data_IF_413520185057
#
_entry.id   IF_413520185057
#
_cell.length_a   1.000
_cell.length_b   1.000
_cell.length_c   1.000
_cell.angle_alpha   90.00
_cell.angle_beta   90.00
_cell.angle_gamma   90.00
#
_symmetry.space_group_name_H-M   'P 1'
#
loop_
_entity.id
_entity.type
_entity.pdbx_description
1 polymer ?
#
# COMPACT_ATOMS: atom_id res chain seq x y z
N UNK A 1 -9.85 -12.75 6.93
CA UNK A 1 -11.54 -13.46 6.91
C UNK A 1 -11.42 -14.81 6.34
N UNK A 2 -10.62 -15.44 5.32
CA UNK A 2 -10.04 -16.93 4.71
C UNK A 2 -9.95 -17.83 6.13
N UNK A 3 -9.99 -17.41 7.17
CA UNK A 3 -9.55 -18.08 8.27
C UNK A 3 -10.91 -19.41 8.58
N UNK A 4 -12.11 -18.99 7.76
CA UNK A 4 -13.18 -19.61 7.89
C UNK A 4 -13.21 -21.01 6.68
N UNK A 5 -12.50 -20.75 5.69
CA UNK A 5 -12.04 -22.00 5.14
C UNK A 5 -11.75 -23.37 5.47
N UNK A 6 -11.48 -24.10 4.80
CA UNK A 6 -11.70 -25.67 5.47
C UNK A 6 -9.91 -25.87 6.23
N UNK A 7 -9.76 -25.89 7.46
CA UNK A 7 -8.25 -25.86 7.97
C UNK A 7 -7.67 -26.35 7.54
N UNK A 8 -7.54 -28.10 6.31
CA UNK A 8 -6.49 -28.21 5.37
C UNK A 8 -6.04 -27.05 3.95
N UNK A 9 -7.29 -26.21 3.51
CA UNK A 9 -6.78 -25.40 2.70
C UNK A 9 -5.76 -24.41 3.08
N UNK A 10 -6.30 -23.77 4.61
CA UNK A 10 -5.47 -22.62 5.39
C UNK A 10 -3.62 -22.88 5.24
N UNK A 11 -3.81 -24.30 6.01
CA UNK A 11 -2.29 -25.13 6.25
C UNK A 11 -2.23 -25.29 4.55
N UNK A 12 -2.30 -25.62 3.50
CA UNK A 12 -2.05 -25.22 2.35
C UNK A 12 -1.31 -24.21 1.78
N UNK A 13 -2.23 -23.03 2.25
CA UNK A 13 -1.73 -21.10 1.64
C UNK A 13 -0.95 -21.07 2.46
N UNK A 14 -0.61 -21.30 3.96
CA UNK A 14 0.58 -20.80 4.89
C UNK A 14 1.83 -21.37 4.19
N UNK A 15 1.78 -22.71 4.09
CA UNK A 15 2.91 -23.46 3.44
C UNK A 15 3.55 -22.98 2.24
N UNK A 16 2.61 -22.66 0.85
CA UNK A 16 2.76 -22.19 -0.19
C UNK A 16 3.28 -20.24 0.18
N UNK A 17 3.16 -19.71 1.04
CA UNK A 17 3.63 -18.74 1.16
C UNK A 17 5.02 -18.68 2.20
N UNK A 18 5.16 -19.59 3.09
CA UNK A 18 6.39 -20.24 3.41
C UNK A 18 7.57 -20.05 2.33
N UNK A 19 7.14 -21.46 0.99
CA UNK A 19 7.88 -21.73 0.31
C UNK A 19 8.19 -20.37 -1.01
N UNK A 20 7.44 -19.60 -0.99
CA UNK A 20 7.05 -18.08 -2.14
C UNK A 20 8.11 -17.22 -1.09
N UNK A 21 7.88 -17.37 0.07
CA UNK A 21 8.95 -15.93 0.61
C UNK A 21 10.40 -16.97 0.56
N UNK A 22 11.15 -18.13 0.80
CA UNK A 22 11.82 -18.47 -0.01
C UNK A 22 12.34 -18.07 -0.80
N UNK A 23 11.43 -18.23 -1.92
CA UNK A 23 11.85 -18.60 -3.50
C UNK A 23 12.11 -17.75 -4.31
N UNK A 24 11.56 -16.46 -3.30
CA UNK A 24 11.48 -14.68 -4.05
C UNK A 24 12.23 -14.13 -3.45
N UNK A 25 13.23 -14.31 -2.20
CA UNK A 25 13.80 -13.32 -1.01
C UNK A 25 15.35 -13.42 -1.98
N UNK A 26 15.28 -13.85 -2.73
CA UNK A 26 16.74 -13.75 -3.68
C UNK A 26 16.48 -12.72 -4.92
N UNK A 27 15.75 -12.65 -5.27
CA UNK A 27 14.65 -11.81 -6.30
C UNK A 27 14.47 -10.51 -5.83
N UNK A 28 14.03 -10.19 -4.75
CA UNK A 28 13.87 -9.35 -3.55
C UNK A 28 15.39 -8.15 -3.45
N UNK A 29 16.36 -8.61 -3.09
CA UNK A 29 17.41 -8.79 -2.48
C UNK A 29 18.24 -8.20 -4.49
N UNK A 30 18.43 -9.38 -5.43
CA UNK A 30 18.58 -8.46 -6.75
C UNK A 30 17.86 -7.68 -7.44
N UNK A 31 17.09 -7.46 -7.31
CA UNK A 31 16.21 -5.93 -7.36
C UNK A 31 16.38 -5.13 -6.48
N UNK A 32 16.58 -5.07 -5.26
CA UNK A 32 16.77 -3.94 -4.39
C UNK A 32 14.97 -3.60 -3.71
N UNK A 33 14.32 -4.33 -3.72
CA UNK A 33 12.81 -4.23 -3.03
C UNK A 33 12.88 -4.67 -1.50
N UNK A 34 12.54 -3.89 -1.45
CA UNK A 34 12.19 -4.29 0.44
C UNK A 34 10.64 -5.05 0.57
N UNK A 35 10.74 -6.38 1.66
CA UNK A 35 9.42 -6.75 1.81
C UNK A 35 8.45 -6.32 2.98
N UNK A 36 7.69 -6.13 3.47
CA UNK A 36 6.73 -6.30 4.52
C UNK A 36 5.45 -6.95 4.47
N UNK A 37 5.07 -7.30 5.80
CA UNK A 37 3.46 -7.88 5.95
C UNK A 37 2.98 -7.04 6.15
N UNK A 38 1.04 -6.95 6.41
CA UNK A 38 0.73 -6.27 7.45
C UNK A 38 -0.67 -7.53 7.48
N UNK A 39 -0.81 -7.23 8.52
CA UNK A 39 -2.40 -7.96 8.41
C UNK A 39 -2.37 -8.57 10.16
N UNK A 40 -3.00 -9.21 10.77
CA UNK A 40 -3.38 -10.15 11.96
C UNK A 40 -2.14 -11.42 12.18
N UNK A 41 -1.46 -11.44 12.62
CA UNK A 41 0.08 -12.17 12.93
C UNK A 41 -0.55 -13.28 13.85
N UNK A 42 -1.65 -13.02 14.61
CA UNK A 42 -2.19 -14.17 15.95
C UNK A 42 -2.55 -15.31 15.45
N UNK A 43 -2.50 -15.59 14.17
CA UNK A 43 -3.17 -17.00 13.45
C UNK A 43 -1.95 -17.62 12.67
N UNK A 44 -0.94 -16.86 12.42
CA UNK A 44 -0.13 -17.34 11.43
C UNK A 44 0.55 -18.13 12.55
N UNK A 45 1.17 -19.06 12.03
CA UNK A 45 2.37 -20.06 12.68
C UNK A 45 3.32 -19.50 12.88
N UNK A 46 3.94 -19.73 14.64
CA UNK A 46 5.31 -18.82 14.75
C UNK A 46 6.55 -19.64 13.68
N UNK A 47 6.43 -19.87 13.01
CA UNK A 47 7.84 -20.54 11.92
C UNK A 47 7.72 -19.60 10.53
N UNK A 48 6.27 -19.40 9.94
CA UNK A 48 6.24 -18.46 9.35
C UNK A 48 6.23 -17.05 9.59
N UNK A 49 5.84 -16.38 11.05
CA UNK A 49 6.10 -15.04 11.48
C UNK A 49 7.12 -15.32 11.48
N UNK A 50 8.19 -15.75 11.64
CA UNK A 50 9.44 -15.99 12.36
C UNK A 50 9.93 -15.34 11.01
N UNK A 51 10.35 -16.40 9.53
CA UNK A 51 10.31 -16.35 8.46
C UNK A 51 9.85 -14.52 8.12
N UNK A 52 9.00 -14.25 8.06
CA UNK A 52 8.50 -12.83 7.36
C UNK A 52 9.26 -12.13 8.35
N UNK A 53 9.45 -11.96 9.23
CA UNK A 53 10.26 -10.82 10.06
C UNK A 53 11.56 -10.98 9.58
N UNK A 54 12.28 -12.13 9.23
CA UNK A 54 13.71 -12.66 8.47
C UNK A 54 13.94 -11.85 7.36
N UNK A 55 12.77 -11.75 6.29
CA UNK A 55 12.68 -11.15 5.14
C UNK A 55 12.28 -9.83 4.66
N UNK A 56 11.70 -9.40 6.04
CA UNK A 56 11.60 -7.82 6.59
C UNK A 56 12.93 -7.29 6.58
N UNK A 57 13.59 -7.29 7.87
CA UNK A 57 14.74 -7.55 8.29
C UNK A 57 16.01 -7.11 7.22
N UNK A 58 16.17 -8.21 6.13
CA UNK A 58 17.22 -8.58 5.51
C UNK A 58 16.79 -7.79 4.14
N UNK A 59 15.65 -6.91 3.97
CA UNK A 59 15.46 -6.29 2.76
C UNK A 59 14.77 -4.48 3.47
N UNK A 60 15.12 -4.46 4.37
CA UNK A 60 14.39 -3.36 5.27
C UNK A 60 15.47 -2.05 4.83
N UNK A 61 16.68 -2.15 4.22
CA UNK A 61 17.16 -1.24 3.53
C UNK A 61 17.03 -0.68 2.17
N UNK A 62 15.92 -1.42 1.73
CA UNK A 62 15.39 -1.26 0.41
C UNK A 62 13.93 -0.72 -0.11
N UNK A 63 14.30 0.49 -0.28
CA UNK A 63 13.08 1.27 0.11
C UNK A 63 12.92 2.30 -1.38
N UNK A 64 13.24 2.08 -2.71
CA UNK A 64 12.87 2.36 -3.85
C UNK A 64 11.47 2.03 -4.24
N UNK A 65 11.74 0.62 -4.08
CA UNK A 65 10.23 0.06 -4.21
C UNK A 65 10.11 -1.23 -3.03
N UNK A 66 8.83 -1.00 -2.53
CA UNK A 66 8.20 -2.00 -1.31
C UNK A 66 6.84 -2.70 -1.96
N UNK A 67 7.29 -4.19 -1.43
CA UNK A 67 6.52 -5.17 -2.04
C UNK A 67 5.72 -5.58 -0.64
N UNK A 68 4.37 -4.84 -0.85
CA UNK A 68 3.71 -5.18 0.86
C UNK A 68 2.28 -6.26 0.46
N UNK A 69 2.70 -7.84 0.93
CA UNK A 69 1.83 -8.63 1.31
C UNK A 69 1.08 -8.94 2.69
N UNK A 70 -0.05 -8.82 2.50
CA UNK A 70 -1.49 -8.94 3.23
C UNK A 70 -1.59 -10.41 3.81
N UNK A 71 -1.67 -10.48 4.88
CA UNK A 71 -2.21 -12.03 5.23
C UNK A 71 -2.49 -11.78 6.95
N UNK A 72 -3.62 -12.66 6.56
CA UNK A 72 -4.67 -12.21 7.56
C UNK A 72 -5.27 -10.99 7.58
N UNK A 73 -5.42 -10.00 6.50
CA UNK A 73 -5.23 -8.55 6.82
C UNK A 73 -7.19 -8.68 5.97
N UNK A 74 -7.82 -7.87 7.10
CA UNK A 74 -8.90 -6.94 6.28
C UNK A 74 -8.67 -5.32 6.96
N UNK A 75 -9.58 -4.08 6.32
CA UNK A 75 -9.42 -3.04 5.96
C UNK A 75 -10.26 -2.47 8.15
N UNK A 76 -11.52 -3.55 7.91
CA UNK A 76 -12.24 -3.24 9.27
C UNK A 76 -11.20 -3.70 10.68
N UNK A 77 -10.71 -5.06 10.75
CA UNK A 77 -9.61 -4.95 11.74
C UNK A 77 -8.17 -3.71 11.57
N UNK A 78 -7.80 -3.25 10.60
CA UNK A 78 -6.65 -2.70 10.28
C UNK A 78 -7.34 -1.31 11.44
N UNK A 79 -8.53 -0.56 10.73
CA UNK A 79 -9.10 0.60 11.87
C UNK A 79 -8.90 0.58 12.99
N UNK A 80 -9.80 -0.70 13.21
CA UNK A 80 -9.92 -1.15 14.86
C UNK A 80 -8.64 -0.75 15.39
N UNK A 81 -7.15 -1.89 15.11
CA UNK A 81 -6.56 -2.00 15.42
C UNK A 81 -5.46 -0.52 15.71
N UNK A 82 -5.57 0.70 14.52
CA UNK A 82 -5.24 1.96 14.59
C UNK A 82 -5.90 2.67 15.76
N UNK A 83 -7.26 2.19 15.77
CA UNK A 83 -7.77 3.36 16.95
C UNK A 83 -7.63 2.38 18.38
N UNK A 84 -7.32 1.58 18.45
CA UNK A 84 -6.71 0.92 19.53
C UNK A 84 -5.99 1.46 20.17
N UNK A 85 -4.60 1.43 19.03
CA UNK A 85 -3.36 2.13 19.25
C UNK A 85 -3.87 3.53 19.63
N UNK A 86 -4.19 4.34 18.99
CA UNK A 86 -4.79 5.40 19.51
C UNK A 86 -5.22 5.80 21.09
N UNK A 87 -6.04 4.84 21.01
CA UNK A 87 -6.88 5.16 22.77
C UNK A 87 -5.44 4.44 23.29
N UNK A 88 -4.84 3.30 23.22
CA UNK A 88 -3.53 3.15 24.24
C UNK A 88 -2.61 4.39 24.53
N UNK A 89 -2.45 5.55 23.61
CA UNK A 89 -1.72 6.64 23.67
C UNK A 89 -2.03 7.56 24.24
N UNK A 90 -3.67 7.60 24.75
CA UNK A 90 -3.88 8.81 25.24
C UNK A 90 -4.68 8.52 26.69
N UNK A 91 -4.49 6.95 27.07
CA UNK A 91 -4.74 6.50 28.07
C UNK A 91 -3.25 6.07 28.89
N UNK A 92 -2.34 6.04 27.80
CA UNK A 92 -1.09 6.38 28.60
C UNK A 92 -0.09 7.94 28.91
N UNK A 93 -1.03 8.56 28.06
CA UNK A 93 -0.85 9.82 28.08
C UNK A 93 0.21 10.65 27.48
N UNK A 94 0.74 9.99 26.12
CA UNK A 94 1.90 10.27 25.39
C UNK A 94 0.83 11.18 24.22
N UNK A 95 -0.45 10.83 24.34
CA UNK A 95 -1.25 11.56 23.58
C UNK A 95 -2.28 12.18 23.66
N UNK A 96 -2.91 13.37 23.47
CA UNK A 96 -4.15 13.94 24.10
C UNK A 96 -5.62 13.67 22.64
N UNK A 97 -6.24 13.42 23.79
CA UNK A 97 -7.16 13.08 23.19
C UNK A 97 -7.82 14.22 21.69
N UNK A 98 -7.61 15.13 21.84
CA UNK A 98 -8.29 16.31 20.82
C UNK A 98 -7.10 16.31 19.90
N UNK A 99 -5.75 15.70 19.62
CA UNK A 99 -5.11 15.00 18.96
C UNK A 99 -5.31 13.96 17.96
N UNK A 100 -6.18 13.45 18.78
CA UNK A 100 -6.78 12.17 17.66
C UNK A 100 -7.46 12.91 16.49
N UNK A 101 -6.78 13.01 15.34
CA UNK A 101 -7.38 13.36 14.46
C UNK A 101 -7.41 12.76 13.13
N UNK A 102 -7.52 12.76 11.99
CA UNK A 102 -7.28 11.73 10.31
C UNK A 102 -5.84 11.58 10.06
N UNK A 103 -5.10 12.67 10.57
CA UNK A 103 -3.36 12.42 10.66
C UNK A 103 -2.93 11.81 11.38
N UNK A 104 -3.46 11.71 12.50
CA UNK A 104 -2.81 10.34 13.80
C UNK A 104 -3.52 9.23 13.29
N UNK A 105 -4.90 9.02 12.46
CA UNK A 105 -5.26 7.76 11.73
C UNK A 105 -4.65 6.99 11.17
N UNK A 106 -4.32 7.90 10.39
CA UNK A 106 -3.29 7.33 8.73
C UNK A 106 -1.98 7.14 9.20
N UNK A 107 -1.44 7.46 10.40
CA UNK A 107 -0.07 7.37 10.78
C UNK A 107 -0.11 5.89 11.18
N UNK A 108 -1.37 5.17 11.95
CA UNK A 108 -1.09 4.24 13.01
C UNK A 108 -2.11 3.24 11.85
N UNK A 109 -2.48 3.49 11.11
CA UNK A 109 -3.21 2.59 9.91
C UNK A 109 -1.81 1.61 9.29
N UNK A 110 -2.53 0.17 9.05
CA UNK A 110 -0.95 -0.27 8.11
C UNK A 110 -0.87 0.73 6.74
N UNK A 111 0.71 0.23 6.57
CA UNK A 111 0.72 1.41 5.29
C UNK A 111 0.68 2.70 5.37
N UNK A 112 0.49 3.23 6.89
CA UNK A 112 0.35 4.52 7.10
C UNK A 112 1.24 5.45 6.25
N UNK A 113 2.82 5.26 6.46
CA UNK A 113 4.15 5.66 6.19
C UNK A 113 4.30 5.32 4.76
N UNK A 114 3.36 4.82 3.80
CA UNK A 114 3.56 5.06 2.41
C UNK A 114 2.62 5.69 1.99
N UNK A 115 2.54 5.99 0.09
CA UNK A 115 1.93 7.33 -0.38
C UNK A 115 0.58 6.48 -0.18
N UNK A 116 -0.92 7.07 -0.54
CA UNK A 116 -2.20 6.70 -0.55
C UNK A 116 -2.48 5.73 -1.87
N UNK A 117 -2.89 4.59 -1.51
CA UNK A 117 -3.10 4.01 -2.65
C UNK A 117 -3.24 5.09 -4.51
N UNK A 118 -2.72 4.57 -5.58
CA UNK A 118 -3.28 5.29 -6.73
C UNK A 118 -4.41 4.42 -7.51
N UNK A 119 -3.98 3.15 -7.32
CA UNK A 119 -4.88 2.22 -8.52
C UNK A 119 -4.99 0.61 -7.62
N UNK A 120 -6.07 0.74 -7.41
CA UNK A 120 -6.39 -0.42 -7.15
C UNK A 120 -6.69 -1.70 -7.99
N UNK A 121 -6.39 -2.66 -8.01
CA UNK A 121 -6.75 -3.86 -9.34
C UNK A 121 -7.20 -4.91 -8.88
N UNK A 122 -8.57 -5.28 -9.08
CA UNK A 122 -8.58 -6.78 -8.86
C UNK A 122 -9.26 -7.17 -9.66
N UNK A 123 -8.98 -8.41 -9.78
CA UNK A 123 -9.16 -9.54 -10.77
C UNK A 123 -10.06 -10.92 -10.52
N UNK A 124 -10.59 -11.15 -11.15
CA UNK A 124 -11.44 -12.50 -11.43
C UNK A 124 -13.39 -12.02 -11.13
N UNK A 125 -13.11 -11.21 -11.81
CA UNK A 125 -15.10 -10.70 -11.94
C UNK A 125 -15.94 -10.72 -10.40
N UNK A 126 -15.38 -9.88 -9.63
CA UNK A 126 -15.32 -9.32 -8.87
C UNK A 126 -15.25 -7.66 -8.73
N UNK A 127 -16.89 -6.99 -8.51
CA UNK A 127 -16.87 -5.94 -8.57
C UNK A 127 -16.58 -5.11 -7.26
N UNK A 128 -16.10 -5.44 -5.86
CA UNK A 128 -16.02 -4.88 -4.93
C UNK A 128 -14.78 -5.15 -4.50
N UNK A 129 -14.53 -4.10 -3.37
CA UNK A 129 -13.29 -4.03 -2.25
C UNK A 129 -12.96 -4.89 -1.26
N UNK A 130 -14.28 -6.08 -1.34
CA UNK A 130 -14.17 -6.94 -0.15
C UNK A 130 -13.23 -6.88 0.96
N UNK A 131 -13.50 -5.54 2.03
CA UNK A 131 -12.67 -5.13 2.88
C UNK A 131 -11.44 -5.12 2.92
N UNK A 132 -10.67 -4.89 1.89
CA UNK A 132 -9.21 -4.61 1.17
C UNK A 132 -9.08 -3.29 1.15
N UNK A 133 -8.08 -2.95 2.16
CA UNK A 133 -7.00 -1.52 1.74
C UNK A 133 -8.28 -0.45 2.10
N UNK A 134 -9.38 -0.55 3.03
CA UNK A 134 -10.36 0.47 3.13
C UNK A 134 -10.21 2.15 3.48
N UNK A 135 -9.06 2.12 4.39
CA UNK A 135 -8.81 4.05 4.33
C UNK A 135 -7.95 4.32 3.34
N UNK A 136 -6.75 2.80 2.91
CA UNK A 136 -5.95 3.49 1.96
C UNK A 136 -6.01 3.57 0.41
N UNK A 137 -7.53 3.05 0.16
CA UNK A 137 -7.93 2.94 -1.16
C UNK A 137 -9.06 3.77 -1.03
N UNK A 138 -9.60 4.93 -0.44
CA UNK A 138 -10.28 5.62 0.06
C UNK A 138 -10.43 6.59 -1.24
N UNK A 139 -9.23 7.21 -2.17
CA UNK A 139 -9.38 7.83 -3.26
C UNK A 139 -8.70 7.34 -4.76
N UNK A 140 -8.53 5.67 -4.12
CA UNK A 140 -7.62 5.51 -5.43
C UNK A 140 -8.87 5.10 -6.44
N UNK A 141 -8.33 5.36 -7.77
CA UNK A 141 -8.60 4.72 -9.19
C UNK A 141 -8.85 2.98 -9.06
N UNK A 142 -10.10 2.29 -9.35
CA UNK A 142 -10.27 0.65 -9.04
C UNK A 142 -10.24 0.28 -10.79
N UNK A 143 -9.79 -0.63 -10.52
CA UNK A 143 -9.70 -1.33 -12.32
C UNK A 143 -10.48 -2.52 -11.76
N UNK A 144 -11.29 -3.32 -12.23
CA UNK A 144 -11.88 -4.26 -12.27
C UNK A 144 -11.75 -5.05 -13.30
N UNK A 145 -11.37 -6.74 -13.58
CA UNK A 145 -11.51 -7.14 -14.98
C UNK A 145 -11.87 -8.83 -14.48
N UNK A 146 -12.60 -9.60 -15.47
CA UNK A 146 -13.12 -11.00 -15.07
C UNK A 146 -12.10 -11.97 -15.29
N UNK A 147 -10.43 -11.42 -15.90
CA UNK A 147 -9.18 -12.25 -15.57
C UNK A 147 -9.24 -13.08 -14.29
N UNK A 148 -8.77 -14.33 -14.74
CA UNK A 148 -8.65 -15.00 -13.25
C UNK A 148 -6.89 -14.53 -12.63
N UNK A 149 -6.32 -14.54 -11.57
CA UNK A 149 -5.13 -14.01 -11.46
C UNK A 149 -4.20 -14.37 -11.94
N UNK A 150 -4.18 -15.98 -12.11
CA UNK A 150 -3.05 -17.11 -12.88
C UNK A 150 -2.71 -16.14 -14.32
N UNK A 151 -4.07 -16.01 -14.71
CA UNK A 151 -3.76 -15.24 -16.22
C UNK A 151 -3.48 -14.31 -16.69
N UNK A 152 -3.68 -13.03 -15.51
CA UNK A 152 -3.42 -11.93 -15.42
C UNK A 152 -2.29 -11.39 -15.82
N UNK A 153 -2.06 -10.95 -16.84
CA UNK A 153 -0.81 -10.97 -17.62
C UNK A 153 -0.18 -9.26 -17.52
N UNK A 154 1.34 -8.90 -17.98
CA UNK A 154 1.20 -7.91 -18.28
C UNK A 154 0.99 -7.33 -18.94
N UNK A 155 0.69 -7.42 -20.34
CA UNK A 155 -0.13 -6.23 -20.92
C UNK A 155 -1.69 -6.08 -20.56
N UNK A 156 -2.07 -6.85 -19.64
CA UNK A 156 -3.46 -6.85 -18.65
C UNK A 156 -2.88 -5.34 -17.65
N UNK A 157 -1.46 -5.25 -17.18
CA UNK A 157 -0.96 -4.61 -16.49
C UNK A 157 -0.71 -3.13 -16.89
N UNK A 158 -0.61 -3.06 -18.21
CA UNK A 158 -0.34 -2.23 -18.72
C UNK A 158 -1.62 -1.39 -19.35
N UNK A 159 -2.28 -2.34 -19.89
CA UNK A 159 -3.67 -1.59 -19.82
C UNK A 159 -4.51 -0.82 -18.95
N UNK A 160 -4.20 -1.57 -17.50
CA UNK A 160 -4.74 -0.78 -16.02
C UNK A 160 -3.72 0.53 -15.80
N UNK A 161 -2.68 0.79 -16.09
CA UNK A 161 -1.59 1.77 -15.91
C UNK A 161 -1.53 2.77 -16.90
N UNK A 162 -2.41 2.68 -19.24
CA UNK A 162 -3.08 3.08 -19.53
C UNK A 162 -4.40 3.78 -19.11
N UNK A 163 -5.19 3.25 -18.52
CA UNK A 163 -6.69 3.77 -17.89
C UNK A 163 -6.73 4.60 -16.92
N UNK A 164 -5.61 4.04 -16.15
CA UNK A 164 -5.12 4.74 -15.11
C UNK A 164 -4.50 6.63 -15.64
N UNK A 165 -3.37 6.39 -16.16
CA UNK A 165 -2.99 7.99 -17.01
C UNK A 165 -3.94 8.38 -17.47
N UNK A 166 -5.13 8.22 -18.48
CA UNK A 166 -6.00 8.75 -18.93
C UNK A 166 -7.41 9.69 -17.60
N UNK A 167 -7.28 9.48 -16.52
CA UNK A 167 -8.17 9.55 -15.63
C UNK A 167 -7.57 10.61 -14.88
N UNK A 168 -8.39 12.19 -14.82
CA UNK A 168 -8.09 13.13 -14.39
C UNK A 168 -8.11 13.18 -12.44
N UNK A 169 -7.03 12.85 -11.77
CA UNK A 169 -7.26 12.64 -10.21
C UNK A 169 -7.89 14.05 -9.76
N UNK A 170 -9.07 14.94 -9.38
CA UNK A 170 -9.62 15.34 -9.20
C UNK A 170 -9.87 15.81 -7.20
N UNK A 171 -9.57 14.77 -6.80
CA UNK A 171 -9.52 14.90 -5.03
C UNK A 171 -10.51 16.06 -4.19
N UNK A 172 -12.13 15.87 -5.05
CA UNK A 172 -12.64 16.64 -4.63
C UNK A 172 -12.63 18.41 -5.35
N UNK A 173 -11.59 18.53 -6.47
CA UNK A 173 -11.58 19.79 -7.07
C UNK A 173 -12.58 19.58 -8.36
N UNK A 174 -12.66 20.72 -8.79
CA UNK A 174 -12.77 20.97 -10.62
C UNK A 174 -11.71 20.76 -11.39
N UNK A 175 -11.98 20.82 -12.46
CA UNK A 175 -11.18 20.38 -13.29
C UNK A 175 -10.28 21.63 -13.80
N UNK A 176 -10.88 22.83 -13.82
CA UNK A 176 -10.35 23.70 -13.88
C UNK A 176 -9.20 24.75 -12.64
N UNK A 177 -9.51 23.88 -11.53
CA UNK A 177 -8.66 23.93 -9.93
C UNK A 177 -7.53 23.09 -10.20
N UNK A 178 -7.70 22.50 -10.75
CA UNK A 178 -6.70 20.89 -10.92
C UNK A 178 -5.32 21.63 -12.21
N UNK A 179 -5.94 22.25 -13.39
CA UNK A 179 -5.16 22.45 -14.26
C UNK A 179 -4.76 24.18 -13.71
N UNK A 180 -5.20 25.07 -13.26
CA UNK A 180 -4.59 26.04 -12.19
C UNK A 180 -3.54 25.63 -11.33
N UNK A 181 -3.85 24.61 -10.74
CA UNK A 181 -2.77 24.08 -9.56
C UNK A 181 -0.95 23.56 -10.19
N UNK A 182 -1.65 23.08 -11.25
CA UNK A 182 -0.73 22.49 -12.30
C UNK A 182 0.72 23.38 -13.23
N UNK A 183 -0.23 24.69 -13.67
CA UNK A 183 0.19 25.46 -14.11
C UNK A 183 1.11 26.68 -13.23
N UNK A 184 0.32 26.43 -11.75
CA UNK A 184 1.34 27.47 -11.06
C UNK A 184 2.16 26.70 -10.54
N UNK A 185 2.68 25.40 -10.70
CA UNK A 185 3.85 24.64 -10.43
C UNK A 185 5.06 24.39 -11.12
N UNK A 186 4.58 24.36 -12.44
CA UNK A 186 5.46 24.37 -13.79
C UNK A 186 6.07 26.04 -13.95
N UNK A 187 5.21 27.29 -13.57
CA UNK A 187 5.78 28.18 -13.25
C UNK A 187 6.79 28.56 -12.24
N UNK A 188 6.96 28.46 -11.04
CA UNK A 188 7.72 28.36 -10.05
C UNK A 188 9.27 27.25 -10.08
N UNK A 189 8.99 26.29 -11.15
CA UNK A 189 9.72 25.30 -11.80
C UNK A 189 10.91 26.22 -12.64
N UNK A 190 10.25 26.88 -13.47
CA UNK A 190 11.16 27.70 -14.88
C UNK A 190 11.54 28.91 -14.04
N UNK A 191 11.34 29.33 -12.80
CA UNK A 191 12.01 30.34 -12.30
C UNK A 191 13.40 30.07 -11.72
N UNK A 192 13.80 28.84 -10.60
CA UNK A 192 15.28 28.40 -10.49
C UNK A 192 15.85 27.78 -11.54
N UNK A 193 16.05 27.74 -12.85
CA UNK A 193 16.92 27.48 -13.72
C UNK A 193 17.50 28.26 -14.54
N UNK A 194 17.18 29.81 -14.04
CA UNK A 194 17.60 30.97 -14.76
C UNK A 194 18.71 31.73 -14.16
N UNK A 195 19.33 31.29 -12.85
CA UNK A 195 20.09 32.22 -11.99
C UNK A 195 21.32 32.00 -11.88
N UNK A 196 22.41 31.41 -12.95
CA UNK A 196 23.28 31.15 -12.63
C UNK A 196 24.06 30.84 -13.86
N UNK A 197 24.63 32.46 -14.20
CA UNK A 197 25.47 32.75 -15.32
C UNK A 197 25.03 34.56 -15.58
N UNK A 198 26.28 34.76 -14.71
CA UNK A 198 27.22 36.05 -15.19
C UNK A 198 27.99 36.25 -13.75
N UNK A 199 29.11 36.22 -14.01
CA UNK A 199 30.16 36.88 -13.45
C UNK A 199 31.87 36.31 -13.76
N UNK A 200 31.88 37.20 -14.60
CA UNK A 200 32.84 38.25 -15.46
C UNK A 200 33.93 38.38 -14.19
N UNK A 201 35.41 38.12 -14.88
CA UNK A 201 36.61 38.49 -14.89
C UNK A 201 37.29 38.17 -13.51
#
# INVERSE_FOLDING_TARGET
>A
ENWQRPPAEVALLMHLLAETITEQLPRMHAHRVGMRFIGDRSRIPVALQQQMQAAEQETALYTDMVLSIAVGYGGMWDMAQAARTLAGQVLAGTLALEQVDVVRMQSAISLGDLPPVDLLIRTGGDYRLSNFLLWQAAYAELYFTDTLWPEFSVAELEQAFALFGQRERRFGRTSEQVQQSLQSTRSTGEGMAGASGESHV
#
